data_IF_467792539480
#
_entry.id   IF_467792539480
#
_cell.length_a   1.000
_cell.length_b   1.000
_cell.length_c   1.000
_cell.angle_alpha   90.00
_cell.angle_beta   90.00
_cell.angle_gamma   90.00
#
_symmetry.space_group_name_H-M   'P 1'
#
loop_
_entity.id
_entity.type
_entity.pdbx_description
1 polymer ?
#
# COMPACT_ATOMS: atom_id res chain seq x y z
N UNK A 1 -6.48 -3.87 7.17
CA UNK A 1 -5.54 -3.59 7.63
C UNK A 1 -4.59 -2.19 7.57
N UNK A 2 -5.48 -1.08 8.58
CA UNK A 2 -5.08 0.68 8.63
C UNK A 2 -3.72 0.62 8.20
N UNK A 3 -3.25 2.26 8.08
CA UNK A 3 -2.03 2.40 7.71
C UNK A 3 -1.92 4.03 7.34
N UNK A 4 -0.97 4.23 7.45
CA UNK A 4 -0.54 5.66 7.28
C UNK A 4 1.09 5.62 6.01
N UNK A 5 0.68 6.85 5.54
CA UNK A 5 1.47 7.38 4.75
C UNK A 5 2.17 8.80 5.16
N UNK A 6 3.78 8.43 5.15
CA UNK A 6 4.12 9.24 5.89
C UNK A 6 5.17 10.00 5.27
N UNK A 7 5.98 11.19 5.34
CA UNK A 7 6.52 11.48 4.56
C UNK A 7 7.75 11.74 5.38
N UNK A 8 8.91 11.90 4.64
CA UNK A 8 10.45 11.80 5.40
C UNK A 8 10.41 12.50 6.68
N UNK A 9 9.88 13.58 6.79
CA UNK A 9 9.40 14.52 8.06
C UNK A 9 9.08 13.87 9.08
N UNK A 10 8.14 12.96 8.87
CA UNK A 10 7.69 12.76 9.55
C UNK A 10 5.98 12.68 10.62
N UNK A 11 6.09 13.34 9.03
CA UNK A 11 4.47 13.93 8.67
C UNK A 11 3.52 13.31 8.28
N UNK A 12 2.25 12.73 8.84
CA UNK A 12 1.26 12.06 8.05
C UNK A 12 0.30 12.54 6.92
N UNK A 13 0.57 12.43 5.41
CA UNK A 13 -0.22 13.04 4.44
C UNK A 13 -0.98 12.24 3.99
N UNK A 14 -1.33 10.75 4.05
CA UNK A 14 -2.41 10.20 4.20
C UNK A 14 -2.75 9.13 4.71
N UNK A 15 -4.31 8.73 5.23
CA UNK A 15 -4.58 7.82 5.79
C UNK A 15 -5.46 6.48 5.28
N UNK A 16 -5.07 5.18 4.97
CA UNK A 16 -5.83 4.48 4.06
C UNK A 16 -6.08 2.87 4.40
N UNK A 17 -6.07 1.83 4.24
CA UNK A 17 -6.10 0.58 4.55
C UNK A 17 -5.48 0.02 3.45
N UNK A 18 -4.56 -1.12 3.83
CA UNK A 18 -4.21 -1.98 2.87
C UNK A 18 -5.10 -3.16 2.43
N UNK A 19 -5.46 -3.42 1.35
CA UNK A 19 -6.55 -4.81 1.23
C UNK A 19 -5.84 -5.67 -0.13
N UNK A 20 -6.34 -6.75 0.01
CA UNK A 20 -6.06 -7.70 -0.85
C UNK A 20 -7.02 -8.31 -2.20
N UNK A 21 -7.29 -8.14 -3.16
CA UNK A 21 -8.13 -7.72 -4.09
C UNK A 21 -8.10 -9.27 -5.05
N UNK A 22 -8.25 -10.11 -5.43
CA UNK A 22 -9.03 -11.09 -6.33
C UNK A 22 -8.81 -10.22 -7.47
N UNK A 23 -8.07 -10.71 -8.81
CA UNK A 23 -8.25 -10.32 -9.89
C UNK A 23 -7.91 -11.85 -10.34
N UNK A 24 -8.90 -12.58 -11.43
CA UNK A 24 -8.74 -13.49 -12.39
C UNK A 24 -8.21 -14.44 -11.30
N UNK A 25 -6.92 -14.83 -11.63
CA UNK A 25 -6.36 -16.29 -10.89
C UNK A 25 -5.23 -15.45 -10.03
N UNK A 26 -5.37 -14.25 -9.94
CA UNK A 26 -3.89 -13.72 -8.92
C UNK A 26 -4.69 -12.61 -7.63
N UNK A 27 -3.86 -12.33 -7.02
CA UNK A 27 -4.41 -11.75 -5.64
C UNK A 27 -3.57 -10.82 -5.87
N UNK A 28 -4.14 -9.58 -5.92
CA UNK A 28 -3.17 -8.05 -5.74
C UNK A 28 -3.39 -7.31 -4.61
N UNK A 29 -2.00 -6.82 -3.90
CA UNK A 29 -2.18 -5.76 -3.10
C UNK A 29 -2.34 -4.57 -3.15
N UNK A 30 -3.05 -3.77 -2.75
CA UNK A 30 -3.43 -2.33 -2.95
C UNK A 30 -3.64 -1.57 -1.77
N UNK A 31 -3.62 -0.45 -1.94
CA UNK A 31 -3.68 0.45 -0.98
C UNK A 31 -5.23 1.43 -1.45
N UNK A 32 -6.43 1.56 -0.29
CA UNK A 32 -6.98 2.53 -0.57
C UNK A 32 -6.71 3.09 0.45
N UNK A 33 -6.99 4.79 0.03
CA UNK A 33 -6.95 6.16 0.74
C UNK A 33 -7.54 6.45 1.60
N UNK A 34 -7.98 6.97 3.17
CA UNK A 34 -9.67 7.75 2.97
C UNK A 34 -10.21 8.18 2.16
N UNK A 35 -9.40 9.28 1.38
CA UNK A 35 -10.55 10.25 -0.06
C UNK A 35 -10.81 9.50 -0.80
N UNK A 36 -10.96 7.71 -0.93
CA UNK A 36 -11.46 6.98 -2.36
C UNK A 36 -10.38 6.72 -3.27
N UNK A 37 -9.17 7.45 -3.27
CA UNK A 37 -8.66 6.99 -4.41
C UNK A 37 -7.70 5.30 -3.50
N UNK A 38 -7.49 4.78 -4.99
CA UNK A 38 -7.12 3.08 -5.10
C UNK A 38 -5.75 3.67 -5.92
N UNK A 39 -4.67 2.87 -5.34
CA UNK A 39 -3.75 2.81 -5.36
C UNK A 39 -3.11 1.17 -5.53
N UNK A 40 -2.57 0.35 -7.09
CA UNK A 40 -2.81 -0.71 -7.10
C UNK A 40 -0.94 -0.55 -7.05
N UNK A 41 -1.06 -2.35 -6.14
CA UNK A 41 0.49 -2.61 -5.95
C UNK A 41 0.78 -3.92 -7.07
N UNK A 42 1.44 -4.08 -6.30
CA UNK A 42 1.74 -6.05 -7.23
C UNK A 42 0.77 -7.27 -7.18
N UNK A 43 1.32 -8.02 -7.54
CA UNK A 43 0.65 -9.31 -7.64
C UNK A 43 1.20 -10.36 -5.95
N UNK A 44 0.38 -10.46 -5.56
CA UNK A 44 0.87 -11.38 -4.23
C UNK A 44 1.87 -12.67 -4.48
N UNK A 45 2.83 -13.24 -4.31
CA UNK A 45 3.45 -14.37 -4.73
C UNK A 45 2.92 -15.53 -4.69
N UNK A 46 2.65 -17.24 -5.28
CA UNK A 46 2.11 -18.01 -4.89
C UNK A 46 2.07 -19.05 -3.42
N UNK A 47 3.04 -18.35 -2.53
CA UNK A 47 3.69 -18.79 -1.30
C UNK A 47 2.50 -17.52 -0.50
N UNK A 48 2.03 -16.22 -0.72
CA UNK A 48 1.86 -15.36 0.18
C UNK A 48 2.89 -14.59 0.54
N UNK A 49 3.67 -14.02 -0.40
CA UNK A 49 5.24 -13.26 -0.08
C UNK A 49 4.03 -12.16 -1.07
N UNK A 50 4.95 -10.82 -0.36
CA UNK A 50 4.54 -9.47 -0.53
C UNK A 50 5.39 -8.70 -0.78
N UNK A 51 6.93 -9.34 -0.86
CA UNK A 51 7.84 -8.44 -1.38
C UNK A 51 7.47 -7.57 -2.63
N UNK A 52 7.58 -8.09 -3.92
CA UNK A 52 7.46 -7.81 -5.02
C UNK A 52 5.59 -7.33 -5.26
N UNK A 53 5.05 -7.29 -4.65
CA UNK A 53 3.51 -6.95 -4.57
C UNK A 53 3.74 -5.43 -3.55
N UNK A 54 4.27 -5.50 -2.56
CA UNK A 54 4.58 -3.85 -1.95
C UNK A 54 5.97 -3.43 -2.75
N UNK A 55 7.19 -3.44 -3.52
CA UNK A 55 7.58 -2.40 -3.85
C UNK A 55 6.95 -1.94 -5.10
N UNK A 56 6.24 -2.68 -5.88
CA UNK A 56 5.20 -1.83 -7.11
C UNK A 56 4.19 -0.95 -6.23
N UNK A 57 4.02 -1.29 -5.27
CA UNK A 57 2.72 -0.36 -4.51
C UNK A 57 3.82 1.21 -4.29
N UNK A 58 4.64 0.65 -3.37
CA UNK A 58 5.78 1.72 -3.24
C UNK A 58 5.94 2.61 -4.54
N UNK A 59 6.22 1.73 -5.42
CA UNK A 59 6.38 2.73 -6.94
C UNK A 59 5.14 3.88 -7.15
N UNK A 60 3.85 3.13 -7.22
CA UNK A 60 3.09 3.73 -7.33
C UNK A 60 2.54 4.82 -6.46
N UNK A 61 2.82 4.25 -5.09
CA UNK A 61 2.75 5.77 -4.27
C UNK A 61 3.35 7.02 -4.40
N UNK A 62 5.01 6.28 -4.26
CA UNK A 62 5.59 7.63 -5.07
C UNK A 62 5.04 8.25 -6.42
N UNK A 63 4.61 7.65 -7.29
CA UNK A 63 4.10 8.45 -8.69
C UNK A 63 2.97 9.29 -8.67
N UNK A 64 2.19 8.97 -7.17
CA UNK A 64 0.66 9.17 -7.04
C UNK A 64 1.48 10.94 -6.64
N UNK A 65 2.25 11.01 -5.07
CA UNK A 65 2.53 12.04 -4.17
C UNK A 65 3.79 13.00 -5.17
N UNK A 66 4.63 12.19 -6.28
CA UNK A 66 5.83 13.04 -6.23
C UNK A 66 6.72 12.87 -5.45
N UNK A 67 6.67 12.33 -4.27
CA UNK A 67 7.89 12.64 -2.94
C UNK A 67 8.77 11.29 -2.59
N UNK A 68 9.76 11.55 -2.85
CA UNK A 68 10.68 10.71 -2.46
C UNK A 68 10.93 10.07 -0.77
N UNK A 69 11.32 9.28 -0.30
CA UNK A 69 11.80 9.19 1.53
C UNK A 69 9.75 8.78 1.82
N UNK A 70 8.76 8.54 0.97
CA UNK A 70 8.18 7.76 2.05
C UNK A 70 8.07 6.52 2.88
N UNK A 71 7.08 6.66 3.68
CA UNK A 71 7.22 5.28 4.94
C UNK A 71 5.83 4.71 4.96
N UNK A 72 5.38 4.05 4.53
CA UNK A 72 4.06 2.97 4.34
C UNK A 72 4.13 2.37 6.24
N UNK A 73 3.52 2.79 6.99
CA UNK A 73 3.28 2.42 8.13
C UNK A 73 1.65 1.72 8.19
N UNK A 74 1.81 -0.05 8.42
CA UNK A 74 0.92 -0.50 8.41
C UNK A 74 0.49 -1.24 10.12
N UNK A 75 -0.93 -0.79 10.48
CA UNK A 75 -0.89 -1.30 11.96
C UNK A 75 -2.09 -2.06 11.74
N UNK A 76 -1.68 -3.97 12.60
CA UNK A 76 -2.05 -4.72 12.48
C UNK A 76 -2.39 -4.78 13.79
N UNK A 77 -4.02 -4.70 14.35
CA UNK A 77 -4.90 -4.78 15.20
C UNK A 77 -5.47 -6.56 14.95
N UNK A 78 -4.89 -7.18 16.00
CA UNK A 78 -5.98 -8.00 16.13
C UNK A 78 -7.18 -8.68 17.29
N UNK A 79 -8.32 -8.57 17.38
CA UNK A 79 -9.40 -8.66 18.34
C UNK A 79 -8.69 -8.83 19.57
#
# INVERSE_FOLDING_TARGET
>A
MECEIISRAGQVLAKGKLVLKQEEDRTRLNLETRGGKLIEGGFVGEDGDLEVASEVLFENCFATWRMTGLTLRVTIKSP
#
